data_IF_102193863878
#
_entry.id   IF_102193863878
#
_cell.length_a   1.000
_cell.length_b   1.000
_cell.length_c   1.000
_cell.angle_alpha   90.00
_cell.angle_beta   90.00
_cell.angle_gamma   90.00
#
_symmetry.space_group_name_H-M   'P 1'
#
loop_
_entity.id
_entity.type
_entity.pdbx_description
1 polymer ?
#
# COMPACT_ATOMS: atom_id res chain seq x y z
N UNK A 1 45.82 -6.28 -6.02
CA UNK A 1 45.59 -7.89 -6.73
C UNK A 1 45.88 -8.69 -4.94
N UNK A 2 44.97 -8.61 -4.10
CA UNK A 2 45.47 -9.17 -2.91
C UNK A 2 45.44 -11.15 -2.97
N UNK A 3 46.85 -11.23 -2.93
CA UNK A 3 46.63 -13.04 -3.04
C UNK A 3 45.91 -13.94 -2.16
N UNK A 4 45.10 -14.08 -2.51
CA UNK A 4 43.90 -15.34 -1.66
C UNK A 4 44.44 -16.59 -1.18
N UNK A 5 45.48 -16.95 -1.70
CA UNK A 5 46.56 -17.91 -1.28
C UNK A 5 47.30 -17.89 0.02
N UNK A 6 47.10 -17.30 1.00
CA UNK A 6 48.34 -17.30 2.01
C UNK A 6 47.10 -16.95 3.08
N UNK A 7 46.08 -16.98 2.83
CA UNK A 7 45.12 -16.95 4.40
C UNK A 7 45.07 -18.65 5.03
N UNK A 8 45.72 -18.96 5.90
CA UNK A 8 45.87 -19.56 6.13
C UNK A 8 44.67 -21.10 6.74
N UNK A 9 44.32 -21.75 6.62
CA UNK A 9 42.85 -22.74 6.36
C UNK A 9 42.29 -22.82 7.68
N UNK A 10 43.00 -22.89 8.54
CA UNK A 10 42.21 -22.59 9.83
C UNK A 10 41.95 -21.15 10.07
N UNK A 11 42.47 -19.81 9.81
CA UNK A 11 42.14 -18.74 10.34
C UNK A 11 40.39 -18.58 9.52
N UNK A 12 39.64 -19.27 8.52
CA UNK A 12 39.09 -19.14 7.56
C UNK A 12 37.88 -20.07 8.27
N UNK A 13 37.80 -21.28 8.83
CA UNK A 13 37.28 -22.20 9.04
C UNK A 13 37.09 -21.45 10.76
N UNK A 14 37.57 -21.19 11.39
CA UNK A 14 37.39 -20.32 12.98
C UNK A 14 36.70 -19.50 13.16
N UNK A 15 36.78 -18.37 11.52
CA UNK A 15 35.71 -17.07 11.41
C UNK A 15 34.39 -17.45 10.86
N UNK A 16 34.27 -18.66 10.13
CA UNK A 16 33.14 -19.43 9.31
C UNK A 16 31.91 -20.30 10.59
N UNK A 17 33.15 -20.63 11.61
CA UNK A 17 32.14 -20.95 12.66
C UNK A 17 31.56 -20.23 13.70
N UNK A 18 32.51 -19.18 13.90
CA UNK A 18 31.89 -18.15 15.04
C UNK A 18 30.77 -17.14 14.33
N UNK A 19 31.02 -16.94 13.36
CA UNK A 19 29.87 -16.38 12.20
C UNK A 19 28.59 -17.32 12.09
N UNK A 20 28.55 -18.58 11.99
CA UNK A 20 27.37 -19.74 12.43
C UNK A 20 26.98 -19.76 13.98
N UNK A 21 27.55 -19.74 14.68
CA UNK A 21 27.76 -19.92 16.03
C UNK A 21 26.69 -18.58 16.34
N UNK A 22 27.17 -17.23 15.85
CA UNK A 22 26.37 -15.95 16.12
C UNK A 22 25.15 -15.47 15.47
N UNK A 23 24.78 -16.56 14.08
CA UNK A 23 23.23 -16.13 13.14
C UNK A 23 21.94 -16.12 14.44
N UNK A 24 22.28 -17.35 15.29
CA UNK A 24 20.60 -17.05 16.33
C UNK A 24 21.01 -15.90 17.46
N UNK A 25 21.52 -15.07 16.99
CA UNK A 25 21.86 -13.77 18.18
C UNK A 25 21.67 -12.50 16.97
N UNK A 26 21.64 -13.00 16.15
CA UNK A 26 21.46 -11.35 14.78
C UNK A 26 20.00 -10.97 15.33
N UNK A 27 19.44 -10.19 15.39
CA UNK A 27 18.21 -9.28 15.69
C UNK A 27 17.33 -9.84 14.64
N UNK A 28 16.37 -11.01 14.65
CA UNK A 28 15.12 -11.66 13.42
C UNK A 28 14.68 -10.50 13.27
N UNK A 29 14.39 -9.98 11.74
CA UNK A 29 13.55 -9.01 11.48
C UNK A 29 12.35 -9.17 11.32
N UNK A 30 11.54 -8.26 11.85
CA UNK A 30 10.11 -8.57 13.02
C UNK A 30 9.63 -8.50 11.19
N UNK A 31 8.63 -9.46 11.43
CA UNK A 31 7.61 -9.80 10.09
C UNK A 31 6.58 -8.82 9.88
N UNK A 32 6.74 -7.81 8.79
CA UNK A 32 5.60 -7.29 9.05
C UNK A 32 4.16 -7.80 8.92
N UNK A 33 2.98 -7.01 9.46
CA UNK A 33 1.94 -8.02 9.84
C UNK A 33 1.48 -7.84 8.30
N UNK A 34 0.84 -9.05 7.92
CA UNK A 34 -0.06 -9.42 6.72
C UNK A 34 -1.02 -9.42 6.23
N UNK A 35 -1.49 -8.85 5.15
CA UNK A 35 -2.99 -8.73 4.64
C UNK A 35 -4.11 -9.72 5.29
N UNK A 36 -5.02 -9.11 5.83
CA UNK A 36 -6.04 -9.86 6.18
C UNK A 36 -7.26 -9.55 5.93
N UNK A 37 -8.09 -10.79 5.53
CA UNK A 37 -9.32 -10.64 4.66
C UNK A 37 -10.35 -10.83 6.02
N UNK A 38 -11.24 -10.06 5.67
CA UNK A 38 -12.27 -10.12 6.23
C UNK A 38 -14.26 -10.64 5.17
N UNK A 39 -14.13 -11.67 5.70
CA UNK A 39 -15.07 -12.62 5.22
C UNK A 39 -16.55 -11.82 4.98
N UNK A 40 -17.24 -11.26 5.82
CA UNK A 40 -18.32 -10.42 5.70
C UNK A 40 -18.10 -9.64 4.47
N UNK A 41 -16.84 -8.76 4.29
CA UNK A 41 -16.82 -7.81 3.02
C UNK A 41 -16.24 -8.62 1.93
N UNK A 42 -16.07 -9.34 2.08
CA UNK A 42 -15.54 -9.84 0.90
C UNK A 42 -16.37 -10.42 -0.07
N UNK A 43 -16.26 -10.09 -1.13
CA UNK A 43 -17.43 -10.50 -2.72
C UNK A 43 -16.95 -11.38 -3.21
N UNK A 44 -15.49 -12.29 -3.17
CA UNK A 44 -14.63 -13.02 -4.03
C UNK A 44 -14.59 -12.32 -5.44
N UNK A 45 -14.32 -11.21 -5.53
CA UNK A 45 -14.35 -10.88 -7.09
C UNK A 45 -13.03 -10.94 -7.79
N UNK A 46 -12.31 -11.64 -7.01
CA UNK A 46 -10.46 -11.89 -7.60
C UNK A 46 -9.74 -10.70 -7.66
N UNK A 47 -10.12 -9.38 -7.24
CA UNK A 47 -9.11 -8.06 -7.95
C UNK A 47 -7.75 -7.89 -7.36
N UNK A 48 -8.59 -8.49 -5.83
CA UNK A 48 -6.82 -8.53 -5.20
C UNK A 48 -5.70 -9.92 -5.47
N UNK A 49 -6.14 -10.62 -6.06
CA UNK A 49 -5.90 -12.11 -6.31
C UNK A 49 -4.55 -11.48 -7.70
N UNK A 50 -5.54 -11.26 -8.76
CA UNK A 50 -5.45 -10.43 -9.82
C UNK A 50 -4.25 -9.30 -9.62
N UNK A 51 -4.16 -8.54 -8.67
CA UNK A 51 -3.32 -7.46 -8.59
C UNK A 51 -2.15 -7.87 -7.42
N UNK A 52 -2.28 -9.22 -7.10
CA UNK A 52 -1.28 -9.03 -6.20
C UNK A 52 0.19 -9.98 -6.82
N UNK A 53 1.51 -8.93 -6.42
CA UNK A 53 2.42 -8.87 -7.62
C UNK A 53 3.59 -10.08 -7.17
N UNK A 54 2.83 -10.98 -5.97
CA UNK A 54 3.83 -11.81 -5.36
C UNK A 54 2.77 -13.50 -5.05
N UNK A 55 1.52 -13.37 -5.98
CA UNK A 55 0.97 -14.36 -5.78
C UNK A 55 0.44 -15.30 -4.66
N UNK A 56 0.06 -14.22 -3.64
CA UNK A 56 0.20 -14.49 -2.17
C UNK A 56 -1.61 -14.61 -2.12
N UNK A 57 -2.12 -14.23 -2.93
CA UNK A 57 -3.84 -14.58 -2.42
C UNK A 57 -4.09 -15.45 -3.97
N UNK A 58 -4.81 -16.53 -3.12
CA UNK A 58 -5.48 -17.93 -3.33
C UNK A 58 -6.94 -17.44 -3.38
N UNK A 59 -7.81 -18.10 -3.89
CA UNK A 59 -9.19 -17.96 -3.86
C UNK A 59 -10.01 -19.52 -3.29
N UNK A 60 -10.87 -19.36 -2.49
CA UNK A 60 -11.05 -20.70 -1.75
C UNK A 60 -12.45 -20.61 -1.68
N UNK A 61 -13.59 -21.09 -1.03
CA UNK A 61 -14.89 -21.41 -1.27
C UNK A 61 -15.19 -20.38 0.07
N UNK A 62 -16.40 -19.73 0.22
CA UNK A 62 -16.52 -19.10 0.77
C UNK A 62 -17.25 -19.69 1.88
N UNK A 63 -17.11 -19.55 3.42
CA UNK A 63 -17.30 -20.50 4.73
C UNK A 63 -18.68 -20.15 4.72
N UNK A 64 -19.42 -19.10 4.63
CA UNK A 64 -20.84 -18.23 5.19
C UNK A 64 -21.60 -18.56 3.96
N UNK A 65 -21.20 -18.25 2.50
CA UNK A 65 -21.80 -17.96 1.53
C UNK A 65 -21.67 -18.77 0.47
N UNK A 66 -22.24 -19.86 0.66
CA UNK A 66 -22.19 -20.75 -0.67
C UNK A 66 -22.23 -20.48 -1.85
N UNK A 67 -21.85 -21.39 -3.25
CA UNK A 67 -21.47 -20.67 -4.52
C UNK A 67 -20.40 -19.19 -4.21
N UNK A 68 -20.09 -18.74 -3.17
CA UNK A 68 -18.91 -17.54 -3.69
C UNK A 68 -17.81 -18.25 -3.30
N UNK A 69 -17.09 -17.49 -3.40
CA UNK A 69 -15.18 -17.41 -3.38
C UNK A 69 -14.72 -16.53 -2.33
N UNK A 70 -13.67 -16.51 -1.30
CA UNK A 70 -13.43 -15.70 -0.05
C UNK A 70 -11.73 -16.21 -0.95
N UNK A 71 -11.09 -14.82 -0.98
CA UNK A 71 -9.87 -14.36 -0.44
C UNK A 71 -9.13 -14.97 0.30
N UNK A 72 -7.99 -15.88 -0.27
CA UNK A 72 -7.06 -16.20 1.23
C UNK A 72 -5.84 -16.20 0.77
N UNK A 73 -5.07 -15.10 2.22
CA UNK A 73 -3.76 -14.98 2.31
C UNK A 73 -2.51 -16.21 2.80
N UNK A 74 -1.65 -16.20 1.22
CA UNK A 74 -0.58 -16.94 1.07
C UNK A 74 0.61 -16.62 2.41
N UNK A 75 0.93 -16.54 3.59
CA UNK A 75 1.54 -15.86 4.22
C UNK A 75 3.06 -15.94 4.04
N UNK A 76 3.53 -17.06 3.03
CA UNK A 76 5.11 -17.18 2.70
C UNK A 76 5.33 -16.34 1.68
N UNK A 77 4.15 -15.68 1.00
CA UNK A 77 4.48 -15.05 0.01
C UNK A 77 4.19 -13.56 0.08
N UNK A 78 3.47 -13.42 1.02
CA UNK A 78 2.98 -11.93 1.29
C UNK A 78 4.02 -11.38 1.37
N UNK A 79 4.54 -10.09 0.90
CA UNK A 79 5.11 -8.78 1.25
C UNK A 79 4.49 -7.66 1.80
N UNK A 80 3.56 -7.82 2.34
CA UNK A 80 2.80 -7.11 3.48
C UNK A 80 2.60 -5.72 2.45
N UNK A 81 2.56 -5.43 1.64
CA UNK A 81 3.02 -4.10 0.31
C UNK A 81 1.31 -3.44 0.50
N UNK A 82 0.05 -3.84 0.81
CA UNK A 82 -0.94 -3.65 0.34
C UNK A 82 -1.65 -2.82 -0.58
N UNK A 83 -1.12 -3.54 -1.41
CA UNK A 83 -1.69 -3.49 -2.82
C UNK A 83 -3.23 -4.08 -3.37
N UNK A 84 -3.65 -4.90 -2.38
CA UNK A 84 -4.53 -6.07 -2.58
C UNK A 84 -5.64 -5.12 -2.10
N UNK A 85 -5.62 -4.13 -0.38
CA UNK A 85 -6.17 -3.40 -0.06
C UNK A 85 -6.52 -1.87 -0.80
N UNK A 86 -5.87 -1.52 -2.30
CA UNK A 86 -5.94 -0.96 -2.76
C UNK A 86 -6.90 -1.05 -3.79
N UNK A 87 -6.67 -2.64 -4.71
CA UNK A 87 -7.39 -3.43 -5.12
C UNK A 87 -9.25 -3.71 -4.71
N UNK A 88 -9.37 -3.22 -3.87
CA UNK A 88 -10.51 -4.13 -3.26
C UNK A 88 -11.41 -3.09 -3.36
N UNK A 89 -13.11 -3.39 -3.67
CA UNK A 89 -13.76 -2.57 -4.71
C UNK A 89 -14.41 -1.88 -2.84
N UNK A 90 -14.40 -2.83 -1.88
CA UNK A 90 -14.90 -2.52 -0.75
C UNK A 90 -14.31 -1.48 0.13
N UNK A 91 -12.65 -1.16 -0.68
CA UNK A 91 -12.27 -0.29 0.06
C UNK A 91 -12.31 1.70 -0.25
N UNK A 92 -13.66 2.03 -0.46
CA UNK A 92 -14.17 3.27 -1.30
C UNK A 92 -14.48 4.13 -0.38
N UNK A 93 -13.88 5.05 0.31
CA UNK A 93 -14.52 5.92 1.27
C UNK A 93 -16.09 6.57 1.35
N UNK A 94 -16.68 6.28 0.15
CA UNK A 94 -17.98 6.77 0.08
C UNK A 94 -19.14 5.65 0.59
N UNK A 95 -18.72 4.24 1.63
CA UNK A 95 -19.69 4.16 1.84
C UNK A 95 -19.91 4.78 3.41
N UNK A 96 -21.53 4.63 3.80
CA UNK A 96 -22.61 5.34 4.65
C UNK A 96 -21.85 4.40 6.20
N UNK A 97 -20.91 4.50 6.43
CA UNK A 97 -20.89 3.31 7.52
C UNK A 97 -19.49 4.32 8.39
N UNK A 98 -19.61 4.07 10.06
CA UNK A 98 -19.19 4.72 10.89
C UNK A 98 -17.89 4.13 11.15
N UNK A 99 -17.35 2.54 11.45
CA UNK A 99 -16.40 2.17 10.82
C UNK A 99 -15.67 1.35 9.25
N UNK A 100 -15.36 2.08 8.60
CA UNK A 100 -15.07 1.53 7.56
C UNK A 100 -13.81 0.18 6.67
N UNK A 101 -14.56 -0.97 6.82
CA UNK A 101 -14.22 -2.59 7.43
C UNK A 101 -14.03 -2.67 5.34
N UNK A 102 -13.12 -3.36 4.99
CA UNK A 102 -12.82 -3.48 3.64
C UNK A 102 -12.80 -5.39 3.65
N UNK A 103 -12.81 -5.62 2.09
CA UNK A 103 -12.85 -7.37 2.29
C UNK A 103 -11.30 -7.44 2.29
N UNK A 104 -10.57 -6.57 2.05
CA UNK A 104 -9.75 -7.20 2.93
C UNK A 104 -8.52 -6.29 2.55
N UNK A 105 -7.71 -6.01 4.45
CA UNK A 105 -7.16 -4.92 4.57
C UNK A 105 -5.70 -4.87 4.98
N UNK A 106 -5.00 -4.00 5.42
CA UNK A 106 -3.42 -3.91 5.78
C UNK A 106 -3.81 -3.63 7.57
N UNK A 107 -3.19 -4.63 8.25
CA UNK A 107 -3.62 -4.32 9.60
C UNK A 107 -2.46 -2.92 10.39
N UNK A 108 -1.29 -2.66 9.64
CA UNK A 108 -0.57 -1.46 10.25
C UNK A 108 -0.71 -0.45 9.46
N UNK A 109 -1.78 -0.52 8.60
CA UNK A 109 -2.16 0.92 7.47
C UNK A 109 -3.85 0.64 7.14
N UNK A 110 -5.02 0.13 8.12
CA UNK A 110 -5.88 0.00 7.76
C UNK A 110 -6.88 1.39 6.53
N UNK A 111 -7.38 0.64 5.57
CA UNK A 111 -8.00 2.17 4.94
C UNK A 111 -9.21 2.07 5.66
N UNK A 112 -9.63 2.18 6.10
CA UNK A 112 -10.62 2.07 7.39
C UNK A 112 -9.85 3.76 8.42
N UNK A 113 -9.02 3.79 8.77
CA UNK A 113 -7.74 4.73 9.20
C UNK A 113 -7.71 6.16 8.80
N UNK A 114 -7.16 5.59 7.22
CA UNK A 114 -6.83 6.49 6.48
C UNK A 114 -7.95 7.50 5.77
N UNK A 115 -9.32 6.85 5.66
CA UNK A 115 -10.02 7.69 5.31
C UNK A 115 -9.85 9.02 6.16
N UNK A 116 -9.76 8.39 8.04
CA UNK A 116 -10.34 9.28 8.82
C UNK A 116 -9.22 10.10 9.51
N UNK A 117 -8.28 10.24 9.13
CA UNK A 117 -6.55 10.70 9.08
C UNK A 117 -7.15 11.65 7.94
N UNK A 118 -7.07 11.17 6.87
CA UNK A 118 -7.78 12.24 5.28
C UNK A 118 -8.84 13.60 5.70
N UNK A 119 -9.79 12.81 6.34
CA UNK A 119 -11.17 13.81 6.49
C UNK A 119 -10.50 14.70 7.72
N UNK A 120 -9.83 14.09 8.68
CA UNK A 120 -9.02 15.18 9.85
C UNK A 120 -8.11 16.05 9.12
N UNK A 121 -7.47 15.55 8.58
CA UNK A 121 -6.33 16.84 7.90
C UNK A 121 -6.51 17.39 7.15
N UNK A 122 -7.61 17.46 6.04
CA UNK A 122 -8.66 18.30 5.06
C UNK A 122 -9.13 19.44 6.12
N UNK A 123 -9.72 18.68 6.74
CA UNK A 123 -11.06 19.71 7.76
C UNK A 123 -10.19 20.73 8.46
N UNK A 124 -8.84 20.06 8.43
CA UNK A 124 -7.77 21.47 9.76
C UNK A 124 -7.10 22.04 8.82
N UNK A 125 -7.16 21.88 6.96
CA UNK A 125 -6.70 22.91 6.27
C UNK A 125 -6.77 24.46 6.42
N UNK A 126 -6.44 25.33 6.75
CA UNK A 126 -6.47 27.10 6.53
C UNK A 126 -5.85 27.54 5.76
N UNK A 127 -5.35 27.26 4.80
CA UNK A 127 -4.58 28.48 3.43
C UNK A 127 -5.45 28.48 2.30
N UNK A 128 -5.39 29.05 1.48
CA UNK A 128 -6.52 29.29 0.14
C UNK A 128 -6.73 28.55 -0.47
N UNK A 129 -5.33 27.83 -0.48
CA UNK A 129 -5.34 26.73 -1.79
C UNK A 129 -5.19 25.31 -0.58
N UNK A 130 -6.18 24.40 -0.97
CA UNK A 130 -6.01 23.13 0.01
C UNK A 130 -5.66 22.06 -1.25
N UNK A 131 -4.24 21.55 -0.45
CA UNK A 131 -3.86 20.32 -1.42
C UNK A 131 -3.83 18.63 -0.41
N UNK A 132 -3.99 18.27 -0.95
CA UNK A 132 -4.24 16.79 -0.47
C UNK A 132 -2.86 15.79 -1.11
N UNK A 133 -1.76 15.20 -0.32
CA UNK A 133 -0.79 14.78 -0.93
C UNK A 133 -0.53 13.36 -0.09
N UNK A 134 -0.93 12.04 -1.44
CA UNK A 134 -0.50 10.65 -1.13
C UNK A 134 0.97 10.56 -1.57
N UNK A 135 1.68 10.09 -0.73
CA UNK A 135 3.31 9.85 -0.67
C UNK A 135 3.94 8.50 -0.36
N UNK A 136 4.26 7.69 -1.15
CA UNK A 136 4.77 6.74 -0.74
C UNK A 136 5.77 6.78 0.60
N UNK A 137 5.88 5.58 1.33
CA UNK A 137 6.93 5.51 2.56
C UNK A 137 8.47 5.07 1.84
N UNK A 138 7.83 4.41 0.77
CA UNK A 138 9.59 3.84 0.47
C UNK A 138 10.08 4.83 -0.68
N UNK A 139 9.50 6.01 -0.54
CA UNK A 139 10.03 7.02 -1.76
C UNK A 139 10.80 8.32 -0.95
N UNK A 140 11.17 9.29 -1.70
CA UNK A 140 11.18 10.60 -0.81
C UNK A 140 10.09 11.11 0.14
N UNK A 141 10.86 11.55 1.41
CA UNK A 141 9.98 11.93 2.50
C UNK A 141 8.86 13.12 2.40
N UNK A 142 7.61 12.94 1.59
CA UNK A 142 6.59 13.94 1.64
C UNK A 142 6.51 14.16 2.85
N UNK A 143 6.22 13.61 4.14
CA UNK A 143 6.04 14.39 5.87
C UNK A 143 6.40 16.29 5.17
N UNK A 144 7.96 16.72 5.24
CA UNK A 144 7.96 17.71 5.17
C UNK A 144 7.43 18.73 4.49
N UNK A 145 6.34 17.98 3.17
CA UNK A 145 5.22 19.40 2.91
C UNK A 145 4.09 19.31 3.77
N UNK A 146 3.94 19.05 4.77
CA UNK A 146 2.48 18.99 5.90
C UNK A 146 2.52 20.39 5.99
N UNK A 147 1.73 21.18 5.98
CA UNK A 147 1.31 22.76 6.23
C UNK A 147 0.14 22.84 6.66
N UNK A 148 -0.36 24.42 6.64
CA UNK A 148 -1.23 25.12 6.83
C UNK A 148 -2.68 24.63 5.38
N UNK A 149 -1.58 24.84 4.27
CA UNK A 149 -2.53 24.55 3.16
C UNK A 149 -2.45 22.79 2.42
N UNK A 150 -1.45 22.11 3.35
CA UNK A 150 -0.89 20.50 2.84
C UNK A 150 -1.56 19.80 3.83
N UNK A 151 -1.98 18.80 3.31
CA UNK A 151 -2.47 17.77 4.30
C UNK A 151 -1.49 16.34 3.11
N UNK A 152 -0.62 15.95 3.96
CA UNK A 152 -0.15 14.63 3.78
C UNK A 152 -0.44 13.45 4.07
N UNK A 153 -0.51 12.59 3.29
CA UNK A 153 -1.01 11.09 3.84
C UNK A 153 0.05 10.40 3.46
N UNK A 154 0.96 9.58 4.27
CA UNK A 154 2.20 9.05 4.28
C UNK A 154 2.05 7.36 3.97
N UNK A 155 1.34 6.47 2.94
CA UNK A 155 1.29 5.33 2.39
C UNK A 155 2.32 4.01 2.63
N UNK A 156 2.37 3.03 3.36
CA UNK A 156 3.43 2.43 2.89
C UNK A 156 3.65 2.19 1.06
N UNK A 157 2.67 2.22 0.76
CA UNK A 157 2.37 2.07 -0.94
C UNK A 157 2.04 2.70 -1.37
N UNK A 158 2.09 3.61 -2.39
CA UNK A 158 1.04 3.99 -3.34
C UNK A 158 -0.24 3.17 -3.76
N UNK A 159 0.31 2.08 -4.09
CA UNK A 159 -0.83 0.62 -4.49
C UNK A 159 -1.25 0.60 -3.78
N UNK A 160 -1.56 0.69 -2.09
CA UNK A 160 -2.41 0.51 -1.27
C UNK A 160 -3.84 1.57 -1.49
N UNK A 161 -3.64 2.83 -1.92
CA UNK A 161 -4.27 4.18 -2.11
C UNK A 161 -5.62 3.76 -3.36
N UNK A 162 -6.89 3.27 -2.95
CA UNK A 162 -8.18 3.18 -4.10
C UNK A 162 -8.19 4.44 -4.72
N UNK A 163 -8.53 4.09 -5.60
CA UNK A 163 -8.76 5.46 -6.45
C UNK A 163 -9.49 6.50 -6.13
N UNK A 164 -10.58 5.94 -5.68
CA UNK A 164 -11.70 6.80 -4.72
C UNK A 164 -11.94 7.37 -4.08
N UNK A 165 -10.71 7.66 -3.12
CA UNK A 165 -9.91 8.57 -1.83
C UNK A 165 -9.57 9.65 -2.82
N UNK A 166 -8.54 9.92 -4.22
CA UNK A 166 -9.06 11.33 -4.86
C UNK A 166 -10.14 12.15 -4.84
N UNK A 167 -11.10 11.82 -5.02
CA UNK A 167 -12.60 12.03 -5.33
C UNK A 167 -13.28 12.46 -4.01
N UNK A 168 -12.56 11.52 -3.36
CA UNK A 168 -13.23 11.82 -1.87
C UNK A 168 -12.03 12.96 -1.10
N UNK A 169 -10.93 13.04 -1.53
CA UNK A 169 -10.40 14.44 -0.76
C UNK A 169 -10.55 15.69 -1.81
N UNK A 170 -11.01 15.55 -2.70
CA UNK A 170 -11.08 16.73 -3.69
C UNK A 170 -13.08 17.05 -3.08
N UNK A 171 -13.79 16.15 -2.90
CA UNK A 171 -15.27 16.17 -2.53
C UNK A 171 -15.31 17.29 -0.72
N UNK A 172 -14.05 16.25 -0.15
CA UNK A 172 -13.92 16.49 1.73
C UNK A 172 -13.63 18.55 1.49
N UNK A 173 -12.52 19.23 0.10
CA UNK A 173 -12.76 20.46 0.53
C UNK A 173 -10.86 20.73 -0.07
N UNK A 174 -10.67 19.55 -0.81
CA UNK A 174 -9.33 19.79 -0.99
C UNK A 174 -9.05 20.29 -2.90
N UNK A 175 -8.65 21.39 -2.86
CA UNK A 175 -8.61 22.18 -4.25
C UNK A 175 -7.70 21.01 -4.84
N UNK A 176 -6.75 20.87 -5.00
CA UNK A 176 -6.26 19.29 -5.48
C UNK A 176 -5.24 18.27 -4.76
N UNK A 177 -5.04 17.60 -5.46
CA UNK A 177 -4.58 16.22 -4.77
C UNK A 177 -2.96 15.52 -5.58
N UNK A 178 -2.18 15.82 -5.19
CA UNK A 178 -1.03 14.94 -5.60
C UNK A 178 -0.36 13.69 -5.20
N UNK A 179 -0.63 12.79 -5.83
CA UNK A 179 -0.05 11.31 -5.90
C UNK A 179 1.41 11.07 -5.99
N UNK A 180 1.86 10.92 -5.06
CA UNK A 180 3.78 10.67 -5.35
C UNK A 180 4.35 9.39 -4.88
N UNK A 181 5.34 8.80 -5.36
CA UNK A 181 5.97 7.64 -4.87
C UNK A 181 7.14 7.32 -5.43
N UNK A 182 7.69 5.86 -5.46
CA UNK A 182 9.13 5.48 -6.12
C UNK A 182 9.33 5.95 -7.16
N UNK A 183 10.29 6.16 -7.66
CA UNK A 183 10.94 6.27 -9.08
C UNK A 183 9.64 5.24 -10.11
N UNK A 184 9.81 5.54 -11.62
CA UNK A 184 9.71 4.56 -12.17
C UNK A 184 10.59 3.67 -12.18
N UNK A 185 10.17 2.29 -12.97
CA UNK A 185 11.00 1.09 -12.47
C UNK A 185 11.35 0.68 -11.36
N UNK A 186 11.50 1.33 -10.33
CA UNK A 186 11.99 1.41 -8.87
C UNK A 186 11.21 1.40 -8.18
N UNK A 187 9.91 1.09 -7.79
CA UNK A 187 8.97 0.57 -6.92
C UNK A 187 9.55 -0.61 -5.84
N UNK A 188 9.57 -0.42 -4.81
CA UNK A 188 9.82 -1.37 -3.59
C UNK A 188 9.06 -2.59 -3.76
N UNK A 189 8.17 -2.34 -4.14
CA UNK A 189 6.61 -3.57 -4.34
C UNK A 189 6.30 -3.77 -5.71
N UNK A 190 7.28 -4.12 -6.54
CA UNK A 190 7.36 -4.67 -8.30
C UNK A 190 6.25 -3.55 -8.70
N UNK A 191 5.13 -3.16 -8.51
CA UNK A 191 3.99 -2.36 -9.42
C UNK A 191 3.45 -1.65 -8.56
N UNK A 192 3.66 -1.37 -7.54
CA UNK A 192 2.91 -0.30 -6.34
C UNK A 192 2.40 0.76 -7.23
N UNK A 193 3.66 1.57 -8.15
CA UNK A 193 3.12 2.76 -8.80
C UNK A 193 2.79 2.88 -10.20
N UNK A 194 3.21 1.49 -10.86
CA UNK A 194 2.57 1.04 -12.09
C UNK A 194 1.29 0.86 -12.47
N UNK A 195 0.47 0.75 -11.27
CA UNK A 195 -0.72 0.40 -10.91
C UNK A 195 -1.51 1.21 -10.64
N UNK A 196 -1.06 2.01 -9.33
CA UNK A 196 -1.70 3.23 -8.92
C UNK A 196 -1.73 4.06 -9.89
N UNK A 197 -0.55 4.20 -10.92
CA UNK A 197 -1.02 5.50 -12.40
C UNK A 197 -2.35 4.62 -13.26
N UNK A 198 -2.28 3.27 -13.76
CA UNK A 198 -3.34 2.72 -14.29
C UNK A 198 -4.67 2.91 -13.85
N UNK A 199 -4.82 2.62 -12.51
CA UNK A 199 -6.28 3.10 -11.93
C UNK A 199 -6.14 4.14 -12.17
N UNK A 200 -5.66 5.06 -12.00
CA UNK A 200 -5.67 6.71 -11.88
C UNK A 200 -5.70 7.29 -13.53
N UNK A 201 -5.28 6.06 -14.30
CA UNK A 201 -5.57 6.76 -15.46
C UNK A 201 -6.71 6.22 -16.48
N UNK A 202 -7.70 4.95 -15.74
CA UNK A 202 -9.14 4.48 -15.93
C UNK A 202 -8.64 2.91 -16.58
N UNK A 203 -7.14 2.35 -16.13
CA UNK A 203 -7.01 1.36 -17.43
C UNK A 203 -6.48 -0.04 -16.92
N UNK A 204 -6.89 0.31 -15.40
CA UNK A 204 -6.77 -0.66 -13.99
C UNK A 204 -8.26 -0.77 -13.29
N UNK A 205 -8.72 -1.97 -12.80
CA UNK A 205 -9.73 -1.88 -12.07
C UNK A 205 -9.51 -1.60 -10.70
N UNK A 206 -9.26 -1.49 -9.62
CA UNK A 206 -10.77 -0.40 -9.53
C UNK A 206 -10.22 1.28 -10.25
N UNK A 207 -10.95 1.94 -11.15
CA UNK A 207 -10.13 3.26 -11.06
C UNK A 207 -11.07 4.15 -10.84
N UNK A 208 -10.19 4.96 -11.21
CA UNK A 208 -10.86 6.79 -10.96
C UNK A 208 -12.27 6.80 -11.44
N UNK A 209 -13.15 7.58 -11.08
CA UNK A 209 -14.20 8.13 -11.95
C UNK A 209 -13.72 9.14 -12.65
N UNK A 210 -14.68 9.00 -14.06
CA UNK A 210 -14.48 10.14 -15.25
C UNK A 210 -15.08 11.43 -14.44
N UNK A 211 -15.63 11.87 -13.33
CA UNK A 211 -15.98 12.76 -12.92
C UNK A 211 -14.98 13.60 -12.28
N UNK A 212 -13.56 13.22 -12.49
CA UNK A 212 -12.69 13.78 -11.25
C UNK A 212 -11.85 15.03 -12.56
N UNK A 213 -11.79 15.82 -12.30
CA UNK A 213 -10.90 17.17 -13.09
C UNK A 213 -9.40 17.32 -13.24
N UNK A 214 -9.35 16.42 -14.24
CA UNK A 214 -7.44 16.39 -14.85
C UNK A 214 -7.07 16.94 -14.15
N UNK A 215 -6.98 18.48 -14.45
CA UNK A 215 -6.29 19.47 -13.53
C UNK A 215 -6.24 19.50 -12.58
N UNK A 216 -7.13 19.11 -11.56
CA UNK A 216 -6.83 18.91 -9.70
C UNK A 216 -6.32 17.85 -9.45
N UNK A 217 -5.22 16.96 -10.45
CA UNK A 217 -5.44 15.86 -9.97
C UNK A 217 -3.59 15.71 -10.71
N UNK A 218 -2.43 15.43 -9.90
CA UNK A 218 -1.28 15.58 -10.30
C UNK A 218 -0.78 14.28 -9.56
N UNK A 219 0.02 13.70 -10.62
CA UNK A 219 0.59 12.49 -10.60
C UNK A 219 2.45 12.61 -10.67
N UNK A 220 3.47 11.87 -10.02
CA UNK A 220 4.48 12.41 -10.22
C UNK A 220 5.22 11.51 -9.12
N UNK A 221 5.84 10.81 -10.71
CA UNK A 221 7.08 9.68 -9.62
C UNK A 221 8.89 9.96 -10.02
#
# INVERSE_FOLDING_TARGET
>A
VIDISKLSGSSVKFGATVSLLALPLLPHPRQAPLAVVNPPNCNGCRRCFVDCPYGAIAMAPHPDKPGHELARVIPELCASCGICAGACPSSTPFRSVDTLLTGIDMPQQPVGALREEMQRKIAALAGPVKIAVFGCGCAADVRRLQGADTAVLNLMCTGLLPPSFVEYALRGGADGVLVTGCREGSCAYRFGTQWTEQRLAGQREPHLRPGVPAERLRIAW
#
